data_IF_093551988717
#
_entry.id   IF_093551988717
#
_cell.length_a   1.000
_cell.length_b   1.000
_cell.length_c   1.000
_cell.angle_alpha   90.00
_cell.angle_beta   90.00
_cell.angle_gamma   90.00
#
_symmetry.space_group_name_H-M   'P 1'
#
loop_
_entity.id
_entity.type
_entity.pdbx_description
1 polymer ?
#
# COMPACT_ATOMS: atom_id res chain seq x y z
N UNK A 1 8.29 -15.81 -1.84
CA UNK A 1 7.91 -14.28 -2.77
C UNK A 1 7.00 -13.32 -2.23
N UNK A 2 7.37 -11.96 -2.93
CA UNK A 2 7.00 -10.95 -2.44
C UNK A 2 5.57 -10.61 -3.27
N UNK A 3 4.71 -9.79 -2.22
CA UNK A 3 3.30 -10.03 -3.02
C UNK A 3 3.32 -8.43 -2.76
N UNK A 4 2.51 -7.55 -3.74
CA UNK A 4 2.03 -5.99 -3.50
C UNK A 4 1.14 -6.28 -2.97
N UNK A 5 1.46 -5.17 -2.18
CA UNK A 5 0.00 -4.57 -0.93
C UNK A 5 -0.92 -2.98 -1.47
N UNK A 6 -2.28 -3.33 -1.96
CA UNK A 6 -2.45 -1.62 -2.48
C UNK A 6 -2.86 -1.11 -1.23
N UNK A 7 -3.00 0.17 -0.77
CA UNK A 7 -2.94 0.50 0.26
C UNK A 7 -3.83 1.87 -0.24
N UNK A 8 -4.59 1.89 0.21
CA UNK A 8 -5.92 3.14 -0.34
C UNK A 8 -6.31 4.15 1.02
N UNK A 9 -6.86 5.15 0.52
CA UNK A 9 -7.65 6.08 1.34
C UNK A 9 -6.42 6.88 2.18
N UNK A 10 -5.00 6.93 1.81
CA UNK A 10 -4.60 7.73 2.33
C UNK A 10 -5.01 9.70 2.64
N UNK A 11 -3.98 10.32 3.45
CA UNK A 11 -4.07 11.38 3.88
C UNK A 11 -3.45 12.29 2.47
N UNK A 12 -3.61 13.02 2.93
CA UNK A 12 -3.05 13.76 1.26
C UNK A 12 -1.28 14.10 2.32
N UNK A 13 -1.65 14.17 3.30
CA UNK A 13 0.13 14.69 4.32
C UNK A 13 0.90 13.19 4.35
N UNK A 14 0.16 12.48 3.93
CA UNK A 14 0.86 10.67 3.82
C UNK A 14 2.01 10.70 3.48
N UNK A 15 3.14 10.29 4.02
CA UNK A 15 4.51 10.30 3.63
C UNK A 15 5.01 9.08 3.03
N UNK A 16 6.11 8.55 1.97
CA UNK A 16 6.30 7.68 1.77
C UNK A 16 6.95 6.79 2.78
N UNK A 17 7.92 7.38 3.80
CA UNK A 17 8.32 7.24 5.45
C UNK A 17 7.39 6.66 5.89
N UNK A 18 6.43 7.18 6.16
CA UNK A 18 5.51 6.98 7.23
C UNK A 18 4.55 5.67 6.53
N UNK A 19 4.51 5.19 5.78
CA UNK A 19 3.97 4.19 5.13
C UNK A 19 4.81 3.04 5.19
N UNK A 20 6.12 3.52 5.06
CA UNK A 20 7.12 2.18 5.47
C UNK A 20 7.37 2.07 7.12
N UNK A 21 7.08 2.68 7.87
CA UNK A 21 6.94 2.54 9.31
C UNK A 21 5.94 1.87 9.49
N UNK A 22 4.49 2.58 8.80
CA UNK A 22 3.27 2.12 9.32
C UNK A 22 3.69 0.24 9.40
N UNK A 23 3.81 -0.13 7.81
CA UNK A 23 4.05 -1.48 7.68
C UNK A 23 5.22 -2.36 8.13
N UNK A 24 6.04 -1.24 8.58
CA UNK A 24 7.84 -2.08 8.97
C UNK A 24 7.49 -2.80 10.17
N UNK A 25 6.42 -2.40 10.66
CA UNK A 25 5.61 -3.15 12.17
C UNK A 25 5.46 -4.76 12.19
N UNK A 26 5.03 -4.91 10.60
CA UNK A 26 4.25 -6.33 10.40
C UNK A 26 5.71 -7.11 9.83
N UNK A 27 6.72 -6.59 8.76
CA UNK A 27 8.02 -7.06 8.58
C UNK A 27 8.34 -5.99 7.72
N UNK A 28 9.20 -6.11 7.28
CA UNK A 28 10.29 -4.98 6.52
C UNK A 28 9.84 -5.12 4.70
N UNK A 29 9.57 -3.88 4.59
CA UNK A 29 8.81 -3.90 3.47
C UNK A 29 9.99 -3.79 2.50
N UNK A 30 10.13 -4.31 1.29
CA UNK A 30 10.50 -4.33 0.54
C UNK A 30 10.81 -3.12 -0.55
N UNK A 31 9.96 -2.83 -1.05
CA UNK A 31 9.44 -1.29 -1.49
C UNK A 31 8.38 -0.60 -0.84
N UNK A 32 8.39 0.92 -1.05
CA UNK A 32 7.58 1.95 -0.70
C UNK A 32 7.32 2.61 -1.62
N UNK A 33 6.20 2.74 -2.53
CA UNK A 33 5.35 3.64 -3.55
C UNK A 33 4.67 4.14 -3.01
N UNK A 34 4.54 5.63 -3.63
CA UNK A 34 3.43 6.09 -2.87
C UNK A 34 3.07 6.96 -4.07
N UNK A 35 2.27 7.29 -4.32
CA UNK A 35 1.66 7.62 -5.82
C UNK A 35 0.95 9.09 -5.44
N UNK A 36 1.82 9.76 -6.29
CA UNK A 36 2.11 11.26 -6.40
C UNK A 36 1.25 11.57 -7.74
N UNK A 37 0.20 12.71 -7.41
CA UNK A 37 -0.28 13.13 -8.72
C UNK A 37 0.82 14.24 -9.58
N UNK A 38 1.12 13.76 -10.70
CA UNK A 38 2.03 14.84 -11.46
C UNK A 38 1.59 15.97 -11.62
N UNK A 39 0.72 16.69 -11.67
CA UNK A 39 -0.03 18.20 -11.77
C UNK A 39 0.17 18.84 -10.45
N UNK A 40 0.05 18.54 -9.20
CA UNK A 40 -0.18 18.97 -7.76
C UNK A 40 0.84 18.74 -7.47
N UNK A 41 1.63 17.56 -7.41
CA UNK A 41 2.89 17.17 -6.67
C UNK A 41 2.22 16.79 -5.45
N UNK A 42 1.34 16.08 -4.99
CA UNK A 42 0.72 15.94 -3.77
C UNK A 42 0.54 14.32 -3.91
N UNK A 43 0.11 13.13 -2.81
CA UNK A 43 -0.22 12.23 -2.88
C UNK A 43 -1.36 11.72 -3.29
N UNK A 44 -2.08 10.96 -4.37
CA UNK A 44 -3.17 10.58 -4.81
C UNK A 44 -3.90 10.17 -3.68
N UNK A 45 -3.96 9.60 -2.70
CA UNK A 45 -4.14 8.99 -1.49
C UNK A 45 -4.40 7.68 -1.76
N UNK A 46 -3.68 7.24 -2.47
CA UNK A 46 -2.94 5.57 -2.55
C UNK A 46 -1.64 5.11 -2.46
N UNK A 47 -1.26 3.93 -2.38
CA UNK A 47 0.28 3.89 -3.07
C UNK A 47 0.09 2.47 -2.94
N UNK A 48 1.55 1.85 -2.94
CA UNK A 48 1.85 -0.25 -3.21
C UNK A 48 2.93 0.02 -2.23
N UNK A 49 2.96 -1.54 -1.45
CA UNK A 49 4.05 -1.86 -0.74
C UNK A 49 4.18 -3.13 -1.19
N UNK A 50 5.64 -3.11 -1.30
CA UNK A 50 5.56 -5.11 -1.56
C UNK A 50 6.62 -5.36 0.09
N UNK A 51 6.17 -6.76 0.18
CA UNK A 51 6.56 -7.43 1.13
C UNK A 51 6.81 -8.82 0.90
N UNK A 52 7.33 -9.96 1.85
CA UNK A 52 7.28 -10.77 1.99
C UNK A 52 5.94 -11.46 1.89
N UNK A 53 5.50 -12.34 1.19
CA UNK A 53 4.05 -12.77 1.21
C UNK A 53 3.45 -13.26 2.61
N UNK A 54 4.50 -13.81 3.17
CA UNK A 54 3.56 -13.91 5.23
C UNK A 54 3.55 -12.66 6.10
N UNK A 55 4.32 -11.58 5.56
CA UNK A 55 4.55 -10.47 6.38
C UNK A 55 3.11 -9.57 5.88
N UNK A 56 3.21 -9.71 4.57
CA UNK A 56 1.92 -8.97 3.60
C UNK A 56 0.49 -9.55 3.99
N UNK A 57 0.64 -10.64 4.17
CA UNK A 57 -0.71 -11.25 4.42
C UNK A 57 -1.06 -10.63 6.01
N UNK A 58 -0.03 -11.18 7.00
CA UNK A 58 -0.22 -10.19 8.46
C UNK A 58 -0.46 -8.63 8.25
N UNK A 59 0.45 -8.13 7.75
CA UNK A 59 0.13 -6.32 6.98
C UNK A 59 -1.16 -6.13 6.82
N UNK A 60 -1.69 -6.57 5.80
CA UNK A 60 -2.94 -7.01 5.21
C UNK A 60 -4.11 -7.07 6.06
N UNK A 61 -4.13 -8.26 6.92
CA UNK A 61 -5.07 -8.31 8.31
C UNK A 61 -5.34 -7.45 9.21
N UNK A 62 -4.06 -6.73 9.63
CA UNK A 62 -3.83 -5.92 10.83
C UNK A 62 -4.28 -4.41 9.81
N UNK A 63 -3.85 -3.74 9.08
CA UNK A 63 -4.12 -2.72 8.69
C UNK A 63 -5.69 -2.14 7.77
N UNK A 64 -5.79 -2.84 7.36
CA UNK A 64 -7.02 -2.71 6.74
C UNK A 64 -8.38 -2.58 7.91
N UNK A 65 -8.51 -1.50 6.99
CA UNK A 65 -9.69 -0.68 8.36
C UNK A 65 -8.96 0.36 9.54
N UNK A 66 -7.34 0.11 9.95
CA UNK A 66 -7.19 1.12 10.65
C UNK A 66 -7.30 2.23 10.53
N UNK A 67 -7.56 3.50 11.70
CA UNK A 67 -7.26 4.58 11.58
C UNK A 67 -5.94 4.84 11.53
N UNK A 68 -5.45 5.90 10.29
CA UNK A 68 -4.24 6.42 10.03
C UNK A 68 -3.83 7.64 9.60
N UNK A 69 -3.55 8.64 10.27
CA UNK A 69 -3.36 9.91 9.80
C UNK A 69 -4.75 10.41 9.98
N UNK A 70 -6.01 10.11 10.40
CA UNK A 70 -7.16 9.97 10.65
C UNK A 70 -8.22 9.41 9.58
N UNK A 71 -7.82 8.63 8.79
CA UNK A 71 -8.52 8.56 7.89
C UNK A 71 -8.36 6.80 8.03
N UNK A 72 -9.73 6.08 7.75
CA UNK A 72 -9.43 4.47 7.76
C UNK A 72 -8.80 3.91 6.50
N UNK A 73 -7.79 3.52 6.93
CA UNK A 73 -7.28 2.95 5.24
C UNK A 73 -8.11 1.49 4.91
N UNK A 74 -7.41 1.67 3.58
CA UNK A 74 -7.81 0.64 2.92
C UNK A 74 -7.03 -0.04 2.24
N UNK A 75 -6.51 -1.72 2.87
CA UNK A 75 -5.44 -2.21 2.65
C UNK A 75 -5.64 -3.69 2.02
N UNK A 76 -5.24 -4.07 1.00
CA UNK A 76 -6.11 -5.40 -0.30
C UNK A 76 -4.63 -5.58 -0.78
N UNK A 77 -4.54 -6.88 -1.37
CA UNK A 77 -3.78 -7.49 -2.01
C UNK A 77 -3.50 -7.29 -2.96
N UNK A 78 -2.36 -6.17 -3.73
CA UNK A 78 -2.54 -5.44 -5.31
C UNK A 78 -2.11 -6.86 -6.11
N UNK A 79 -2.82 -7.47 -7.01
CA UNK A 79 -2.22 -8.97 -7.83
C UNK A 79 -1.81 -8.12 -8.45
N UNK A 80 -0.56 -8.42 -8.83
CA UNK A 80 0.59 -8.36 -9.81
C UNK A 80 -0.16 -8.75 -10.89
N UNK A 81 -0.23 -7.79 -11.85
CA UNK A 81 -0.77 -7.89 -13.27
C UNK A 81 -0.63 -9.82 -13.52
N UNK A 82 -0.97 -10.33 -13.38
CA UNK A 82 -1.29 -11.46 -14.56
C UNK A 82 -1.15 -10.72 -15.56
N UNK A 83 -1.12 -11.42 -16.35
CA UNK A 83 -1.58 -10.77 -17.94
C UNK A 83 -2.60 -11.38 -18.12
N UNK A 84 -3.76 -10.41 -17.82
CA UNK A 84 -4.91 -11.05 -18.31
C UNK A 84 -5.16 -11.15 -19.37
N UNK A 85 -5.61 -12.36 -19.82
CA UNK A 85 -6.11 -11.96 -21.03
C UNK A 85 -6.88 -11.63 -21.57
N UNK A 86 -6.50 -11.23 -22.86
CA UNK A 86 -7.29 -9.95 -23.63
C UNK A 86 -8.55 -10.17 -23.51
N UNK A 87 -9.55 -9.29 -23.29
CA UNK A 87 -10.75 -10.25 -23.30
C UNK A 87 -11.44 -9.53 -24.62
N UNK A 88 -11.67 -10.27 -25.16
CA UNK A 88 -12.21 -8.99 -25.83
C UNK A 88 -13.29 -10.08 -26.18
#
# INVERSE_FOLDING_TARGET
>A
MATSIYVGNLSFSSTQAGLENLFSQYGTPLSVNLIMDRVTGRPRGFGFVEMEEGDARNAIAGLNGVEFEGRTLRVNEAKPRAPRPPRY
#
